data_IF_854227648650
#
_entry.id   IF_854227648650
#
_cell.length_a   1.000
_cell.length_b   1.000
_cell.length_c   1.000
_cell.angle_alpha   90.00
_cell.angle_beta   90.00
_cell.angle_gamma   90.00
#
_symmetry.space_group_name_H-M   'P 1'
#
loop_
_entity.id
_entity.type
_entity.pdbx_description
1 polymer ?
#
# COMPACT_ATOMS: atom_id res chain seq x y z
N UNK A 1 -10.48 15.67 23.95
CA UNK A 1 -10.69 15.32 22.18
C UNK A 1 -11.35 14.59 21.66
N UNK A 2 -12.83 14.94 20.96
CA UNK A 2 -13.79 14.21 20.61
C UNK A 2 -13.37 13.11 19.48
N UNK A 3 -13.32 12.27 19.40
CA UNK A 3 -12.76 10.92 18.51
C UNK A 3 -14.00 10.78 17.74
N UNK A 4 -13.33 10.33 16.28
CA UNK A 4 -14.48 9.55 15.44
C UNK A 4 -14.30 8.61 15.44
N UNK A 5 -15.26 7.47 16.37
CA UNK A 5 -15.40 5.90 16.15
C UNK A 5 -16.11 5.21 15.54
N UNK A 6 -16.70 6.08 14.15
CA UNK A 6 -17.86 5.70 12.96
C UNK A 6 -16.83 4.43 12.40
N UNK A 7 -17.53 3.60 11.79
CA UNK A 7 -16.79 2.78 10.81
C UNK A 7 -17.80 3.28 9.41
N UNK A 8 -16.54 3.05 8.32
CA UNK A 8 -16.48 3.72 7.33
C UNK A 8 -15.70 2.55 6.24
N UNK A 9 -16.73 2.31 5.07
CA UNK A 9 -16.35 1.46 4.20
C UNK A 9 -14.90 1.62 3.62
N UNK A 10 -14.11 0.57 3.33
CA UNK A 10 -13.01 0.72 2.45
C UNK A 10 -12.51 1.51 1.48
N UNK A 11 -11.65 2.08 1.68
CA UNK A 11 -11.48 3.12 0.55
C UNK A 11 -11.78 4.78 0.36
N UNK A 12 -12.74 4.75 1.28
CA UNK A 12 -13.10 6.26 1.72
C UNK A 12 -12.18 7.33 1.47
N UNK A 13 -11.76 7.90 0.81
CA UNK A 13 -11.09 8.57 0.90
C UNK A 13 -11.29 9.73 1.40
N UNK A 14 -12.41 10.49 0.49
CA UNK A 14 -13.43 11.85 0.40
C UNK A 14 -14.20 12.16 1.82
N UNK A 15 -14.36 11.06 2.81
CA UNK A 15 -14.95 10.92 3.93
C UNK A 15 -13.83 11.74 4.84
N UNK A 16 -14.48 12.59 5.15
CA UNK A 16 -14.10 13.25 6.60
C UNK A 16 -14.00 12.67 8.12
N UNK A 17 -12.98 11.80 8.32
CA UNK A 17 -12.72 10.87 9.51
C UNK A 17 -11.39 11.57 9.98
N UNK A 18 -11.34 10.94 11.34
CA UNK A 18 -9.84 11.02 12.13
C UNK A 18 -8.73 9.96 11.32
N UNK A 19 -7.96 9.77 11.10
CA UNK A 19 -7.17 8.99 10.12
C UNK A 19 -5.48 8.96 10.84
N UNK A 20 -4.61 7.70 10.77
CA UNK A 20 -3.62 7.90 10.62
C UNK A 20 -3.14 7.52 9.02
N UNK A 21 -2.29 7.85 8.31
CA UNK A 21 -1.90 7.14 7.30
C UNK A 21 -0.28 7.25 6.85
N UNK A 22 0.28 5.91 6.53
CA UNK A 22 1.30 5.81 5.91
C UNK A 22 2.17 5.19 4.30
N UNK A 23 2.43 6.77 3.77
CA UNK A 23 2.62 6.27 2.96
C UNK A 23 4.45 5.66 2.40
N UNK A 24 4.45 4.85 1.36
CA UNK A 24 5.57 4.07 1.72
C UNK A 24 5.93 3.64 -0.21
N UNK A 25 7.37 3.76 -0.27
CA UNK A 25 7.86 3.44 -1.50
C UNK A 25 8.97 3.06 -1.11
N UNK A 26 8.48 1.40 -1.65
CA UNK A 26 9.62 0.46 -1.24
C UNK A 26 11.01 0.25 -1.98
N UNK A 27 11.11 1.11 -3.16
CA UNK A 27 12.77 0.77 -3.95
C UNK A 27 13.21 2.16 -3.91
N UNK A 28 12.55 3.11 -3.09
CA UNK A 28 13.26 4.75 -2.89
C UNK A 28 13.29 5.21 -4.02
N UNK A 29 12.56 5.33 -4.89
CA UNK A 29 13.08 5.56 -6.75
C UNK A 29 12.31 6.96 -7.06
N UNK A 30 10.94 7.38 -5.99
CA UNK A 30 10.02 8.19 -6.45
C UNK A 30 9.03 7.93 -7.33
N UNK A 31 9.19 6.62 -7.88
CA UNK A 31 8.20 6.56 -9.13
C UNK A 31 6.65 5.86 -8.66
N UNK A 32 6.65 5.10 -7.94
CA UNK A 32 5.37 4.98 -6.95
C UNK A 32 5.72 4.90 -5.69
N UNK A 33 4.64 4.89 -5.05
CA UNK A 33 4.28 4.79 -3.19
C UNK A 33 3.27 4.07 -3.39
N UNK A 34 2.72 3.61 -2.20
CA UNK A 34 1.62 3.02 -1.39
C UNK A 34 1.45 3.93 -0.26
N UNK A 35 0.06 4.39 -0.16
CA UNK A 35 -0.57 5.19 0.67
C UNK A 35 -1.32 3.95 1.43
N UNK A 36 -1.35 3.61 2.80
CA UNK A 36 -2.25 3.02 3.31
C UNK A 36 -2.50 3.92 4.63
N UNK A 37 -3.53 3.32 5.31
CA UNK A 37 -4.50 4.38 6.26
C UNK A 37 -5.47 3.68 6.75
N UNK A 38 -5.31 3.96 7.99
CA UNK A 38 -6.78 3.52 8.74
C UNK A 38 -7.35 4.52 10.08
N UNK A 39 -8.65 4.19 10.06
CA UNK A 39 -9.27 5.01 11.21
C UNK A 39 -8.99 4.56 12.48
N UNK A 40 -9.47 5.00 13.44
CA UNK A 40 -9.83 4.84 15.10
C UNK A 40 -10.57 3.13 15.16
N UNK A 41 -11.58 3.47 14.45
CA UNK A 41 -12.99 2.15 13.94
C UNK A 41 -12.31 1.26 12.98
N UNK A 42 -10.70 1.26 12.88
CA UNK A 42 -9.90 0.13 11.59
C UNK A 42 -10.50 0.21 10.61
N UNK A 43 -11.24 1.21 9.98
CA UNK A 43 -11.09 1.37 8.82
C UNK A 43 -10.20 1.30 7.70
N UNK A 44 -10.37 0.76 7.00
CA UNK A 44 -8.56 0.60 6.13
C UNK A 44 -8.96 1.49 4.89
N UNK A 45 -7.89 1.96 4.20
CA UNK A 45 -7.87 2.97 3.20
C UNK A 45 -6.56 2.08 2.53
N UNK A 46 -6.42 2.39 1.27
CA UNK A 46 -5.08 1.77 0.12
C UNK A 46 -5.51 2.68 -1.24
N UNK A 47 -4.38 2.90 -1.52
CA UNK A 47 -3.92 3.69 -3.19
C UNK A 47 -2.88 3.59 -2.83
N UNK A 48 -2.30 3.46 -4.65
CA UNK A 48 -1.35 3.92 -5.16
C UNK A 48 -0.88 5.18 -5.31
N UNK A 49 0.01 6.03 -5.49
CA UNK A 49 0.23 7.30 -5.92
C UNK A 49 1.40 6.97 -6.90
N UNK A 50 1.36 7.74 -8.13
CA UNK A 50 2.12 7.69 -9.08
C UNK A 50 2.73 8.56 -10.18
N UNK A 51 3.58 9.42 -10.65
CA UNK A 51 4.17 10.63 -10.89
C UNK A 51 3.72 11.59 -9.97
N UNK A 52 4.87 11.26 -8.73
CA UNK A 52 4.61 12.56 -7.82
C UNK A 52 2.93 12.89 -6.87
N UNK A 53 1.88 12.90 -7.64
CA UNK A 53 0.87 13.12 -6.96
C UNK A 53 -0.24 12.52 -7.17
N UNK A 54 -0.49 11.34 -8.67
CA UNK A 54 -1.69 10.44 -9.00
C UNK A 54 -1.85 9.41 -8.31
N UNK A 55 -2.89 10.04 -7.61
CA UNK A 55 -3.74 8.84 -6.84
C UNK A 55 -4.53 7.81 -7.56
N UNK A 56 -4.58 6.57 -7.40
CA UNK A 56 -5.35 5.51 -7.37
C UNK A 56 -5.69 5.07 -6.44
N UNK A 57 -6.68 4.46 -6.67
CA UNK A 57 -7.84 3.73 -5.96
C UNK A 57 -8.11 2.47 -6.25
N UNK A 58 -7.66 1.83 -7.20
CA UNK A 58 -8.31 0.45 -7.63
C UNK A 58 -7.55 -0.76 -7.82
N UNK A 59 -6.17 -0.44 -6.43
CA UNK A 59 -5.27 -0.94 -5.71
C UNK A 59 -5.92 -1.53 -4.07
N UNK A 60 -5.98 -2.52 -3.76
CA UNK A 60 -6.13 -3.35 -3.10
C UNK A 60 -5.01 -4.40 -2.42
N UNK A 61 -4.09 -3.99 -1.37
CA UNK A 61 -3.42 -4.34 -0.61
C UNK A 61 -3.71 -6.08 0.10
N UNK A 62 -2.84 -7.01 0.82
CA UNK A 62 -2.79 -7.51 1.72
C UNK A 62 -2.05 -7.03 2.57
N UNK A 63 -2.69 -6.27 3.58
CA UNK A 63 -1.82 -5.27 4.90
C UNK A 63 -2.84 -5.34 5.94
N UNK A 64 -2.11 -4.92 6.97
CA UNK A 64 -3.27 -5.26 8.45
C UNK A 64 -2.23 -3.89 9.18
N UNK A 65 -3.74 -3.39 10.02
CA UNK A 65 -3.57 -2.52 10.74
C UNK A 65 -4.49 -2.85 12.12
N UNK A 66 -4.12 -2.31 13.43
CA UNK A 66 -4.39 -2.05 14.62
C UNK A 66 -4.64 -0.94 15.25
N UNK A 67 -5.81 -0.47 15.84
CA UNK A 67 -5.75 0.71 16.50
C UNK A 67 -6.02 0.24 17.98
N UNK A 68 -5.21 1.28 18.54
CA UNK A 68 -5.51 1.29 20.42
C UNK A 68 -5.71 2.56 21.31
N UNK A 69 -6.70 2.82 22.16
CA UNK A 69 -6.76 4.31 23.00
C UNK A 69 -6.51 4.23 23.87
N UNK A 70 -5.55 5.40 24.73
CA UNK A 70 -5.76 5.52 26.19
C UNK A 70 -6.65 7.26 25.94
N UNK A 71 -6.36 7.63 27.64
CA UNK A 71 -7.62 8.58 27.67
C UNK A 71 -7.06 10.21 27.12
N UNK A 72 -5.79 10.20 26.90
CA UNK A 72 -5.32 11.36 26.32
C UNK A 72 -4.68 11.17 24.56
N UNK A 73 -4.37 9.49 24.15
CA UNK A 73 -4.32 9.16 22.94
C UNK A 73 -4.56 8.10 22.31
N UNK A 74 -4.70 8.33 20.85
CA UNK A 74 -5.13 6.82 20.14
C UNK A 74 -3.51 6.31 19.10
N UNK A 75 -3.32 5.36 18.97
CA UNK A 75 -2.85 4.76 18.03
C UNK A 75 -2.51 3.80 17.18
N UNK A 76 -1.76 3.86 15.93
CA UNK A 76 -2.20 2.97 14.93
C UNK A 76 -0.94 1.88 14.98
N UNK A 77 -1.05 0.65 14.55
CA UNK A 77 -0.04 -0.20 14.08
C UNK A 77 0.13 -0.33 12.74
N UNK A 78 0.57 -0.78 11.80
CA UNK A 78 0.76 -1.33 10.65
C UNK A 78 1.56 -2.30 10.44
N UNK A 79 0.95 -3.57 9.76
CA UNK A 79 1.69 -4.91 9.69
C UNK A 79 1.39 -4.60 8.16
N UNK A 80 2.94 -4.33 7.15
CA UNK A 80 2.77 -4.56 5.72
C UNK A 80 4.06 -5.19 5.36
N UNK A 81 3.31 -6.48 4.89
CA UNK A 81 4.56 -7.11 4.39
C UNK A 81 5.00 -7.14 3.11
N UNK A 82 6.26 -7.74 3.42
CA UNK A 82 7.19 -7.17 2.21
C UNK A 82 6.74 -8.04 0.97
N UNK A 83 5.90 -9.17 0.74
CA UNK A 83 4.82 -9.73 -0.17
C UNK A 83 4.49 -9.13 -1.25
N UNK A 84 3.45 -8.17 -0.52
CA UNK A 84 2.53 -7.29 -0.73
C UNK A 84 2.58 -6.61 -2.09
N UNK A 85 4.04 -6.41 -2.15
CA UNK A 85 4.51 -5.15 -3.34
C UNK A 85 5.84 -6.21 -4.46
N UNK A 86 5.42 -6.32 -5.25
CA UNK A 86 6.80 -6.12 -6.30
C UNK A 86 7.86 -5.43 -6.22
N UNK A 87 8.93 -5.61 -5.35
CA UNK A 87 10.29 -4.74 -5.23
C UNK A 87 11.16 -5.13 -6.32
N UNK A 88 11.93 -4.44 -7.06
CA UNK A 88 12.89 -4.18 -7.59
C UNK A 88 14.25 -4.83 -6.43
N UNK A 89 15.17 -5.74 -6.63
CA UNK A 89 16.04 -6.04 -6.02
C UNK A 89 16.89 -5.23 -5.62
N UNK A 90 17.16 -5.15 -4.66
CA UNK A 90 18.45 -3.99 -4.14
C UNK A 90 19.53 -4.73 -3.95
N UNK A 91 20.88 -3.88 -4.43
CA UNK A 91 21.98 -5.03 -3.90
C UNK A 91 22.48 -4.63 -2.43
N UNK A 92 22.76 -5.31 -1.78
CA UNK A 92 23.14 -5.43 -0.27
C UNK A 92 22.29 -5.63 0.78
N UNK A 93 22.56 -5.83 1.70
CA UNK A 93 21.82 -6.47 3.11
C UNK A 93 20.72 -5.18 3.96
N UNK A 94 21.77 -3.78 3.23
CA UNK A 94 20.58 -2.40 3.75
C UNK A 94 19.70 -1.98 2.70
N UNK A 95 18.42 -2.49 2.65
CA UNK A 95 17.26 -1.52 1.62
C UNK A 95 17.18 -0.26 2.31
N UNK A 96 17.10 0.53 1.49
CA UNK A 96 16.75 1.73 1.81
C UNK A 96 14.98 1.95 0.99
N UNK A 97 14.35 2.55 1.87
CA UNK A 97 12.96 2.61 1.61
C UNK A 97 12.30 4.61 1.82
N UNK A 98 11.39 4.90 1.00
CA UNK A 98 11.17 6.58 1.68
C UNK A 98 9.95 6.05 2.05
N UNK A 99 9.77 6.92 3.28
CA UNK A 99 7.96 6.99 4.32
C UNK A 99 7.79 7.95 3.90
N UNK A 100 6.26 8.15 4.61
CA UNK A 100 5.95 9.64 5.08
C UNK A 100 4.89 9.13 5.78
N UNK A 101 4.58 9.64 7.00
CA UNK A 101 2.93 9.67 7.76
C UNK A 101 2.41 10.81 8.23
N UNK A 102 1.07 10.63 7.93
CA UNK A 102 0.07 12.07 8.29
C UNK A 102 -0.73 11.79 9.51
N UNK A 103 -1.27 12.33 9.96
CA UNK A 103 -2.60 12.41 10.61
C UNK A 103 -3.61 13.19 9.94
N UNK A 104 -4.89 12.92 10.19
CA UNK A 104 -6.00 14.04 9.51
C UNK A 104 -6.95 13.93 11.76
N UNK A 105 -7.26 15.04 11.91
CA UNK A 105 -7.76 15.61 12.92
C UNK A 105 -9.04 15.94 12.35
N UNK A 106 -10.19 15.29 11.79
CA UNK A 106 -11.04 15.98 11.46
C UNK A 106 -12.31 17.47 12.18
N UNK A 107 -12.58 17.11 13.65
CA UNK A 107 -12.98 18.25 14.34
C UNK A 107 -12.38 19.39 14.37
N UNK A 108 -11.08 19.29 14.35
CA UNK A 108 -10.08 20.43 14.43
C UNK A 108 -9.54 20.89 13.25
N UNK A 109 -10.41 20.23 11.82
CA UNK A 109 -9.51 20.02 10.62
C UNK A 109 -7.84 20.37 10.49
N UNK A 110 -7.20 19.48 11.31
CA UNK A 110 -6.03 19.73 11.50
C UNK A 110 -5.29 18.35 10.40
N UNK A 111 -4.35 19.07 10.09
CA UNK A 111 -3.34 18.05 9.07
C UNK A 111 -2.10 18.27 9.76
N UNK A 112 -1.49 17.12 9.80
CA UNK A 112 0.15 16.91 10.69
C UNK A 112 0.46 16.15 9.96
N UNK A 113 1.70 15.92 9.65
CA UNK A 113 2.69 15.11 8.16
C UNK A 113 3.76 15.28 8.82
N UNK A 114 5.14 14.20 8.36
CA UNK A 114 6.55 14.15 8.15
C UNK A 114 6.75 13.31 7.52
N UNK A 115 7.67 13.48 6.16
CA UNK A 115 7.96 14.87 6.30
C UNK A 115 6.80 15.73 6.25
N UNK A 116 6.82 17.48 6.15
CA UNK A 116 5.92 18.45 5.87
C UNK A 116 5.73 18.26 4.50
N UNK A 117 4.65 17.49 4.03
CA UNK A 117 4.27 17.10 2.80
C UNK A 117 2.88 16.28 1.96
N UNK A 118 2.33 16.73 1.62
CA UNK A 118 1.19 16.22 0.89
C UNK A 118 0.55 16.00 -0.49
N UNK A 119 0.37 14.45 -0.32
CA UNK A 119 -0.52 13.95 -1.56
C UNK A 119 -0.85 14.84 -2.51
N UNK A 120 -1.72 16.00 -1.81
CA UNK A 120 -2.12 16.83 -2.94
C UNK A 120 -1.08 17.73 -3.99
N UNK A 121 0.01 17.83 -3.18
CA UNK A 121 1.16 18.80 -3.95
C UNK A 121 1.90 18.14 -5.07
N UNK A 122 1.84 18.93 -6.11
CA UNK A 122 2.88 18.70 -7.81
C UNK A 122 4.09 17.46 -7.15
N UNK A 123 4.63 18.09 -6.20
CA UNK A 123 6.00 17.16 -5.91
C UNK A 123 5.90 16.60 -4.51
N UNK A 124 5.44 15.04 -4.64
CA UNK A 124 4.85 14.45 -2.54
C UNK A 124 6.18 13.08 -3.11
N UNK A 125 6.22 12.52 -3.92
CA UNK A 125 7.41 11.10 -4.14
C UNK A 125 8.50 11.64 -3.66
N UNK A 126 9.17 12.80 -4.38
CA UNK A 126 10.06 13.71 -4.00
C UNK A 126 10.08 14.34 -2.56
N UNK A 127 9.60 14.09 -1.57
CA UNK A 127 9.49 14.99 -0.56
C UNK A 127 9.74 13.98 0.37
N UNK A 128 9.37 12.20 0.22
CA UNK A 128 9.27 11.22 0.90
C UNK A 128 10.84 11.24 1.89
N UNK A 129 10.52 10.98 3.12
CA UNK A 129 11.90 10.52 3.82
C UNK A 129 12.45 9.26 4.42
N UNK A 130 13.60 9.36 3.17
CA UNK A 130 14.32 8.30 3.25
C UNK A 130 15.10 7.27 4.30
N UNK A 131 14.80 6.07 4.66
CA UNK A 131 15.32 5.19 5.71
C UNK A 131 15.93 4.30 5.27
N UNK A 132 16.78 3.08 6.05
CA UNK A 132 17.28 2.40 5.94
C UNK A 132 16.89 1.37 6.81
N UNK A 133 16.16 0.24 5.98
CA UNK A 133 15.94 -1.44 6.38
C UNK A 133 16.60 -2.42 6.04
N UNK A 134 16.69 -3.30 6.99
CA UNK A 134 17.80 -4.70 7.54
C UNK A 134 16.79 -5.71 6.79
N UNK A 135 16.59 -6.39 5.53
CA UNK A 135 15.96 -7.33 5.64
C UNK A 135 16.67 -8.51 4.90
N UNK A 136 16.09 -9.71 5.47
CA UNK A 136 15.82 -10.65 4.20
C UNK A 136 15.06 -10.91 2.96
N UNK A 137 15.85 -10.76 2.47
CA UNK A 137 14.30 -11.00 0.94
C UNK A 137 13.55 -12.14 0.95
N UNK A 138 12.46 -12.17 0.87
CA UNK A 138 11.40 -13.65 1.41
C UNK A 138 11.67 -14.02 -0.47
N UNK A 139 11.78 -15.32 -0.17
CA UNK A 139 11.50 -16.39 -1.32
C UNK A 139 10.00 -16.10 -2.05
N UNK A 140 9.97 -15.67 -2.88
CA UNK A 140 8.69 -15.45 -3.57
C UNK A 140 8.01 -16.42 -4.87
N UNK A 141 6.98 -17.18 -4.71
CA UNK A 141 6.43 -17.90 -5.49
C UNK A 141 5.02 -17.45 -6.13
N UNK A 142 4.62 -16.90 -7.22
CA UNK A 142 3.52 -16.45 -7.73
C UNK A 142 3.13 -17.46 -9.18
N UNK A 143 1.94 -17.96 -8.95
CA UNK A 143 1.01 -19.10 -9.47
C UNK A 143 0.22 -18.30 -10.15
N UNK A 144 -0.20 -18.30 -11.29
CA UNK A 144 -1.19 -17.81 -12.18
C UNK A 144 -1.83 -18.89 -12.79
N UNK A 145 -2.96 -19.35 -12.42
CA UNK A 145 -3.65 -20.46 -13.11
C UNK A 145 -4.69 -19.47 -13.80
N UNK A 146 -4.73 -20.02 -15.38
CA UNK A 146 -5.88 -19.52 -15.94
C UNK A 146 -6.10 -20.19 -16.85
N UNK A 147 -7.98 -20.21 -16.91
CA UNK A 147 -8.81 -20.90 -17.81
C UNK A 147 -9.45 -20.15 -19.48
N UNK A 148 -9.29 -20.42 -20.02
CA UNK A 148 -9.90 -19.81 -21.53
C UNK A 148 -11.30 -20.74 -22.09
N UNK A 149 -12.34 -20.29 -22.06
CA UNK A 149 -13.13 -21.22 -22.59
C UNK A 149 -13.49 -20.50 -23.88
N UNK A 150 -13.68 -21.09 -25.40
CA UNK A 150 -13.87 -20.33 -26.37
C UNK A 150 -15.04 -21.37 -26.96
N UNK A 151 -16.26 -20.49 -27.35
CA UNK A 151 -17.61 -21.64 -27.74
C UNK A 151 -17.83 -20.75 -29.25
N UNK A 152 -17.65 -21.40 -29.78
CA UNK A 152 -18.41 -21.02 -31.31
C UNK A 152 -20.11 -21.21 -31.57
N UNK A 153 -21.14 -20.34 -31.24
CA UNK A 153 -22.44 -20.43 -31.41
C UNK A 153 -23.03 -20.73 -33.02
N UNK A 154 -22.44 -21.37 -33.87
CA UNK A 154 -22.23 -21.05 -35.21
C UNK A 154 -22.41 -22.50 -35.45
N UNK A 155 -21.22 -23.27 -35.04
CA UNK A 155 -20.70 -24.72 -35.67
C UNK A 155 -21.00 -25.71 -34.64
N UNK A 156 -21.13 -24.81 -33.40
CA UNK A 156 -21.35 -25.82 -32.16
C UNK A 156 -19.88 -26.36 -31.75
N UNK A 157 -19.17 -25.82 -31.93
CA UNK A 157 -17.64 -26.32 -31.86
C UNK A 157 -17.00 -25.32 -30.10
N UNK A 158 -16.80 -26.11 -28.93
CA UNK A 158 -15.97 -25.91 -27.90
C UNK A 158 -14.78 -26.50 -27.74
N UNK A 159 -14.07 -24.97 -27.36
CA UNK A 159 -12.48 -25.25 -27.86
C UNK A 159 -12.35 -25.01 -25.95
N UNK A 160 -10.86 -25.69 -25.22
CA UNK A 160 -10.79 -25.48 -24.07
C UNK A 160 -9.38 -25.14 -23.93
N UNK A 161 -8.35 -23.77 -23.65
CA UNK A 161 -7.34 -23.74 -23.46
C UNK A 161 -7.34 -23.20 -21.77
N UNK A 162 -6.40 -24.16 -21.17
CA UNK A 162 -5.71 -24.00 -20.38
C UNK A 162 -4.51 -23.68 -19.91
N UNK A 163 -3.89 -22.93 -19.08
CA UNK A 163 -2.59 -22.64 -18.36
C UNK A 163 -2.17 -22.38 -17.49
N UNK A 164 -0.85 -21.75 -16.70
CA UNK A 164 -0.37 -21.75 -15.32
C UNK A 164 1.02 -20.95 -15.89
N UNK A 165 0.94 -19.15 -15.16
CA UNK A 165 2.43 -18.68 -15.24
C UNK A 165 3.05 -19.26 -14.00
N UNK A 166 4.03 -19.20 -13.87
CA UNK A 166 4.84 -19.70 -12.43
C UNK A 166 6.01 -18.79 -12.50
N UNK A 167 6.08 -17.73 -11.38
CA UNK A 167 7.21 -16.93 -11.29
C UNK A 167 7.75 -17.12 -10.15
N UNK A 168 8.91 -17.14 -9.76
CA UNK A 168 9.49 -17.50 -8.74
C UNK A 168 11.14 -16.58 -8.33
N UNK A 169 11.16 -15.81 -7.50
CA UNK A 169 11.87 -14.91 -7.60
C UNK A 169 12.23 -15.27 -5.87
N UNK A 170 14.00 -16.00 -6.06
CA UNK A 170 14.57 -16.05 -5.13
C UNK A 170 15.22 -14.84 -4.24
N UNK A 171 14.74 -14.71 -3.22
CA UNK A 171 16.09 -13.50 -2.15
C UNK A 171 17.25 -13.61 -1.99
N UNK A 172 18.05 -15.11 -2.37
CA UNK A 172 19.57 -14.90 -2.30
C UNK A 172 20.19 -14.00 -3.32
N UNK A 173 19.81 -12.99 -3.04
CA UNK A 173 20.94 -11.81 -3.82
C UNK A 173 22.66 -12.74 -3.91
N UNK A 174 22.81 -12.96 -5.83
CA UNK A 174 23.70 -13.80 -5.94
C UNK A 174 24.83 -13.19 -5.54
N UNK A 175 26.12 -13.24 -4.56
CA UNK A 175 27.15 -13.32 -4.83
C UNK A 175 28.14 -12.50 -5.78
#
# INVERSE_FOLDING_TARGET
ETRDRRRHNRDMLRQEYDRNVVVVDFDNKGNSAYMLGVSLSESLIDFTITNESEIDGDWDGEWFAKTSESEENWYSEFFIPWTMVSMNEQKGLNWTIAIATSRLIQHEAKYVAFPKASPLRKKFLSLLHTIEVVQSNPNRLDFYPYLVTKGDFVDNDMSYQGGSEIFFANGKGGE
#
